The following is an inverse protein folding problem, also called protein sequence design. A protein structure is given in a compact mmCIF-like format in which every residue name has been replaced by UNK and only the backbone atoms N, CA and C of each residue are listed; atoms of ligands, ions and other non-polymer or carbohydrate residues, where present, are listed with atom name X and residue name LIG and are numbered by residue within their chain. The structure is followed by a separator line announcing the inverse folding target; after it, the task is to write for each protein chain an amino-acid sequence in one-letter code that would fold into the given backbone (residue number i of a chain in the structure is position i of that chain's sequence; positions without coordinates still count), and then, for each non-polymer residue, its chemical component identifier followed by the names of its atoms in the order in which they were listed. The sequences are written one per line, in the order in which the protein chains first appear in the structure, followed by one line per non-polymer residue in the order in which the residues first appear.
data_IF_058660787006
#
_entry.id   IF_058660787006
#
_cell.length_a   1.000
_cell.length_b   1.000
_cell.length_c   1.000
_cell.angle_alpha   90.00
_cell.angle_beta   90.00
_cell.angle_gamma   90.00
#
_symmetry.space_group_name_H-M   'P 1'
#
loop_
_entity.id
_entity.type
_entity.pdbx_description
1 polymer ?
#
# COMPACT_ATOMS: atom_id res chain seq x y z
N UNK A 1 -7.07 -2.05 0.77
CA UNK A 1 -6.22 -2.80 -0.22
C UNK A 1 -7.01 -3.65 -0.97
N UNK A 2 -7.32 -4.71 -0.13
CA UNK A 2 -7.96 -5.96 -0.88
C UNK A 2 -8.79 -5.46 -1.75
N UNK A 3 -9.04 -6.30 -2.83
CA UNK A 3 -10.19 -6.45 -4.23
C UNK A 3 -9.96 -4.84 -4.67
N UNK A 4 -8.92 -4.22 -4.70
CA UNK A 4 -8.76 -2.73 -4.82
C UNK A 4 -7.41 -2.61 -5.53
N UNK A 5 -6.28 -2.48 -4.86
CA UNK A 5 -4.85 -2.40 -5.53
C UNK A 5 -4.38 -3.84 -5.73
N UNK A 6 -4.59 -5.07 -4.51
CA UNK A 6 -4.02 -5.82 -4.83
C UNK A 6 -5.83 -6.80 -5.12
N UNK A 7 -5.31 -7.42 -5.95
CA UNK A 7 -6.77 -8.18 -6.82
C UNK A 7 -6.37 -9.79 -5.48
N UNK A 8 -7.98 -10.45 -5.60
CA UNK A 8 -8.21 -11.18 -5.04
C UNK A 8 -7.40 -12.08 -5.20
N UNK A 9 -7.00 -12.88 -4.30
CA UNK A 9 -5.35 -14.06 -4.56
C UNK A 9 -4.46 -13.85 -4.96
N UNK A 10 -4.22 -12.37 -5.38
CA UNK A 10 -2.19 -12.13 -5.31
C UNK A 10 -1.96 -11.69 -4.20
N UNK A 11 -0.74 -12.01 -3.92
CA UNK A 11 -0.03 -11.61 -3.03
C UNK A 11 0.25 -10.08 -2.88
N UNK A 12 0.76 -9.64 -4.00
CA UNK A 12 1.19 -8.30 -3.99
C UNK A 12 0.34 -7.05 -5.61
N UNK A 13 0.27 -6.21 -5.37
CA UNK A 13 -0.47 -5.41 -6.58
C UNK A 13 0.57 -5.72 -8.20
N UNK A 14 0.21 -5.39 -9.05
CA UNK A 14 0.15 -5.46 -10.64
C UNK A 14 1.56 -4.95 -10.74
N UNK A 15 2.03 -5.23 -11.77
CA UNK A 15 3.48 -4.34 -12.29
C UNK A 15 3.44 -3.31 -12.82
N UNK A 16 1.87 -2.98 -13.71
CA UNK A 16 1.28 -1.83 -13.63
C UNK A 16 0.79 -1.09 -12.83
N UNK A 17 0.08 -1.41 -11.66
CA UNK A 17 -0.27 -0.67 -10.60
C UNK A 17 0.80 -0.29 -9.68
N UNK A 18 2.04 -0.68 -9.28
CA UNK A 18 3.10 -0.68 -8.83
C UNK A 18 4.61 0.31 -9.74
N UNK A 19 3.72 0.50 -11.04
CA UNK A 19 4.83 1.62 -11.71
C UNK A 19 3.80 2.75 -11.69
N UNK A 20 2.32 2.41 -12.12
CA UNK A 20 2.10 4.14 -11.54
C UNK A 20 2.02 4.38 -10.11
N UNK A 21 2.07 3.78 -9.27
CA UNK A 21 2.51 4.55 -8.02
C UNK A 21 3.68 4.78 -7.66
N UNK A 22 4.66 4.22 -8.46
CA UNK A 22 6.05 4.48 -8.14
C UNK A 22 6.16 6.12 -9.03
N UNK A 23 5.51 6.19 -9.95
CA UNK A 23 5.64 7.67 -11.16
C UNK A 23 4.85 8.79 -10.35
N UNK A 24 3.80 8.34 -9.29
CA UNK A 24 3.05 9.34 -8.40
C UNK A 24 3.97 9.67 -7.43
N UNK A 25 5.06 8.47 -6.98
CA UNK A 25 6.00 9.64 -5.75
C UNK A 25 6.86 9.67 -6.40
N UNK A 26 7.00 9.51 -7.61
CA UNK A 26 8.22 10.46 -8.35
C UNK A 26 7.75 11.97 -8.90
N UNK A 27 6.58 12.05 -8.68
CA UNK A 27 6.15 13.19 -9.01
C UNK A 27 5.89 14.06 -7.97
N UNK A 28 6.11 13.75 -6.60
CA UNK A 28 5.96 14.08 -5.37
C UNK A 28 4.85 14.26 -4.74
N UNK A 29 3.73 12.89 -4.95
CA UNK A 29 2.25 12.81 -4.73
C UNK A 29 2.67 11.78 -3.68
N UNK A 30 2.14 12.31 -2.54
CA UNK A 30 2.08 11.07 -1.45
C UNK A 30 1.26 10.32 -1.56
N UNK A 31 1.48 8.84 -1.04
CA UNK A 31 0.58 7.53 -1.80
C UNK A 31 0.47 7.21 -0.16
N UNK A 32 -0.68 6.87 -0.03
CA UNK A 32 -0.66 6.10 1.37
C UNK A 32 -1.58 4.97 1.45
N UNK A 33 -1.39 3.77 2.20
CA UNK A 33 -2.28 2.92 1.84
C UNK A 33 -3.15 2.90 3.17
N UNK A 34 -3.79 2.45 2.69
CA UNK A 34 -5.27 2.47 3.99
C UNK A 34 -6.15 0.83 3.97
N UNK A 35 -5.76 0.37 4.85
CA UNK A 35 -6.21 -0.93 4.92
C UNK A 35 -7.10 -1.88 6.43
N UNK A 36 -8.01 -2.77 6.32
CA UNK A 36 -8.39 -3.07 7.34
C UNK A 36 -7.88 -4.36 8.02
N UNK A 37 -6.68 -4.67 7.21
CA UNK A 37 -5.42 -5.69 7.53
C UNK A 37 -4.85 -5.15 9.26
N UNK A 38 -4.06 -5.66 9.49
CA UNK A 38 -3.12 -5.45 10.90
C UNK A 38 -1.86 -5.44 9.84
N UNK A 39 -0.98 -4.54 10.80
CA UNK A 39 0.02 -3.98 10.18
C UNK A 39 1.16 -4.98 9.63
N UNK A 40 1.33 -6.19 10.27
CA UNK A 40 2.12 -6.91 9.42
C UNK A 40 2.32 -7.62 7.94
N UNK A 41 0.73 -7.37 8.10
CA UNK A 41 0.28 -7.77 6.09
C UNK A 41 0.22 -6.65 5.38
N UNK A 42 -0.04 -5.60 6.44
CA UNK A 42 0.22 -3.92 5.49
C UNK A 42 1.42 -3.82 5.06
N UNK A 43 1.97 -4.18 6.03
CA UNK A 43 3.66 -3.92 5.97
C UNK A 43 4.56 -4.23 5.01
N UNK A 44 4.35 -5.57 4.11
CA UNK A 44 4.94 -5.97 3.45
C UNK A 44 4.38 -5.54 1.59
N UNK A 45 3.15 -5.03 1.76
CA UNK A 45 2.98 -4.76 0.42
C UNK A 45 3.34 -2.99 0.54
N UNK A 46 3.36 -2.54 1.13
CA UNK A 46 4.10 -1.16 1.85
C UNK A 46 5.55 -1.04 1.13
N UNK A 47 6.01 -2.00 1.95
CA UNK A 47 7.35 -1.96 1.41
C UNK A 47 7.68 -2.92 -0.24
N UNK A 48 6.75 -3.70 -0.49
CA UNK A 48 6.68 -4.22 -1.99
C UNK A 48 6.49 -2.63 -3.07
N UNK A 49 6.00 -2.00 -2.49
CA UNK A 49 5.58 -0.74 -3.04
C UNK A 49 6.95 0.92 -2.95
N UNK A 50 7.53 0.09 -2.44
CA UNK A 50 8.77 1.28 -1.37
C UNK A 50 8.31 2.49 -0.94
N UNK A 51 7.10 2.77 -0.63
CA UNK A 51 6.32 3.62 -0.05
C UNK A 51 7.45 4.17 1.39
N UNK A 52 7.12 5.48 1.80
CA UNK A 52 7.89 6.21 2.82
C UNK A 52 6.76 6.98 3.73
N UNK A 53 5.81 6.80 3.24
CA UNK A 53 4.33 7.57 3.57
C UNK A 53 3.75 6.83 4.51
N UNK A 54 2.83 7.29 6.10
CA UNK A 54 2.38 6.46 6.67
C UNK A 54 1.60 5.30 6.11
N UNK A 55 1.29 4.36 7.17
CA UNK A 55 0.79 2.99 6.79
C UNK A 55 -0.77 3.23 7.48
N UNK A 56 -1.47 2.92 7.36
CA UNK A 56 -2.98 2.94 7.94
C UNK A 56 -3.39 1.51 7.97
N UNK A 57 -3.79 1.32 9.22
CA UNK A 57 -3.99 -0.36 9.37
C UNK A 57 -5.14 -0.46 10.56
N UNK A 58 -5.44 -1.65 10.47
CA UNK A 58 -7.08 -2.36 11.83
C UNK A 58 -8.12 -0.95 11.07
N UNK A 59 -8.55 -0.87 10.05
CA UNK A 59 -9.96 0.28 9.58
C UNK A 59 -9.76 1.65 10.40
N UNK A 60 -8.16 1.92 10.50
CA UNK A 60 -8.25 3.15 10.94
C UNK A 60 -7.46 3.74 12.26
N UNK A 61 -7.58 2.51 13.02
CA UNK A 61 -7.00 2.71 14.30
C UNK A 61 -5.54 2.36 14.50
N UNK A 62 -4.94 2.31 13.77
CA UNK A 62 -3.39 2.57 13.62
C UNK A 62 -2.97 2.74 12.56
N UNK A 63 -1.71 3.69 12.96
CA UNK A 63 -1.22 4.18 11.76
C UNK A 63 0.55 4.12 12.22
N UNK A 64 1.23 3.91 11.34
CA UNK A 64 2.91 3.43 11.31
C UNK A 64 3.28 4.04 10.16
N UNK A 65 4.62 4.92 10.75
CA UNK A 65 5.49 5.44 10.16
C UNK A 65 6.92 4.94 9.67
#
# INVERSE_FOLDING_TARGET
IDGTVVRNGDPVPTTRCSAAIRNLSRAGIGVVLASGRMFPGTALIHSHLGLSTPLICQQGCGIHT
#
